data_IF_545646430430
#
_entry.id   IF_545646430430
#
_cell.length_a   1.000
_cell.length_b   1.000
_cell.length_c   1.000
_cell.angle_alpha   90.00
_cell.angle_beta   90.00
_cell.angle_gamma   90.00
#
_symmetry.space_group_name_H-M   'P 1'
#
loop_
_entity.id
_entity.type
_entity.pdbx_description
1 polymer ?
#
# COMPACT_ATOMS: atom_id res chain seq x y z
N UNK A 1 -7.14 -5.26 -7.45
CA UNK A 1 -6.98 -6.00 -5.97
C UNK A 1 -5.85 -6.56 -5.77
N UNK A 2 -5.63 -6.81 -5.07
CA UNK A 2 -3.90 -7.95 -4.50
C UNK A 2 -4.25 -9.19 -4.98
N UNK A 3 -5.92 -9.71 -5.18
CA UNK A 3 -6.15 -10.78 -4.99
C UNK A 3 -5.21 -11.64 -6.64
N UNK A 4 -5.90 -10.36 -7.50
CA UNK A 4 -5.41 -10.48 -9.20
C UNK A 4 -3.81 -10.43 -9.05
N UNK A 5 -3.21 -9.48 -8.49
CA UNK A 5 -1.89 -9.88 -8.59
C UNK A 5 -1.02 -10.69 -8.24
N UNK A 6 -1.81 -11.84 -6.93
CA UNK A 6 -0.62 -12.76 -6.34
C UNK A 6 -1.47 -13.78 -7.34
N UNK A 7 -2.45 -13.96 -7.73
CA UNK A 7 -2.62 -14.94 -8.89
C UNK A 7 -1.52 -14.68 -10.30
N UNK A 8 -1.44 -13.74 -10.25
CA UNK A 8 -0.40 -13.69 -11.67
C UNK A 8 0.94 -13.85 -11.04
N UNK A 9 1.20 -15.24 -11.82
CA UNK A 9 2.65 -15.86 -11.84
C UNK A 9 3.48 -15.54 -12.85
N UNK A 10 3.31 -14.67 -13.52
CA UNK A 10 3.62 -14.35 -15.07
C UNK A 10 4.99 -12.86 -14.63
N UNK A 11 4.55 -12.22 -13.99
CA UNK A 11 5.48 -11.30 -13.74
C UNK A 11 6.27 -11.21 -12.75
N UNK A 12 7.79 -10.99 -12.73
CA UNK A 12 9.15 -10.36 -12.23
C UNK A 12 9.07 -9.23 -10.54
N UNK A 13 8.13 -8.08 -11.51
CA UNK A 13 7.63 -7.56 -10.51
C UNK A 13 6.31 -8.09 -9.28
N UNK A 14 5.61 -8.64 -8.99
CA UNK A 14 4.39 -9.27 -8.43
C UNK A 14 4.87 -8.59 -6.89
N UNK A 15 6.55 -9.17 -6.38
CA UNK A 15 6.35 -8.58 -5.49
C UNK A 15 6.60 -6.90 -4.91
N UNK A 16 7.27 -6.64 -6.09
CA UNK A 16 6.87 -4.96 -5.79
C UNK A 16 6.08 -4.54 -5.65
N UNK A 17 5.15 -4.91 -6.31
CA UNK A 17 3.51 -4.26 -6.69
C UNK A 17 2.53 -4.80 -5.58
N UNK A 18 2.77 -5.82 -4.75
CA UNK A 18 2.18 -5.75 -3.80
C UNK A 18 2.90 -5.12 -2.45
N UNK A 19 4.05 -5.20 -2.27
CA UNK A 19 4.59 -4.52 -1.16
C UNK A 19 4.16 -3.05 -1.26
N UNK A 20 4.10 -2.50 -2.78
CA UNK A 20 3.86 -0.87 -2.71
C UNK A 20 2.22 -0.66 -2.64
N UNK A 21 1.63 -1.71 -3.43
CA UNK A 21 0.05 -1.28 -2.71
C UNK A 21 0.06 -1.39 -0.93
N UNK A 22 0.36 -2.37 -0.48
CA UNK A 22 0.62 -2.62 1.17
C UNK A 22 1.18 -1.34 1.81
N UNK A 23 1.85 -0.84 1.12
CA UNK A 23 2.58 1.03 1.75
C UNK A 23 1.51 2.15 1.34
N UNK A 24 0.81 1.94 -0.07
CA UNK A 24 -0.57 3.25 -0.05
C UNK A 24 -1.66 2.66 0.80
N UNK A 25 -1.48 1.08 1.46
CA UNK A 25 -3.19 0.97 1.82
C UNK A 25 -2.73 1.16 3.15
N UNK A 26 -1.54 0.94 3.93
CA UNK A 26 -1.52 1.80 5.12
C UNK A 26 -1.31 3.38 5.26
N UNK A 27 -0.34 3.60 4.34
CA UNK A 27 -0.62 5.16 3.97
C UNK A 27 -1.61 6.15 4.23
N UNK A 28 -2.54 5.58 3.03
CA UNK A 28 -3.94 6.41 3.51
C UNK A 28 -4.49 6.18 4.91
N UNK A 29 -4.38 5.47 5.80
CA UNK A 29 -5.20 5.22 6.68
C UNK A 29 -4.65 6.02 7.48
N UNK A 30 -2.96 6.29 8.02
CA UNK A 30 -2.55 7.01 8.50
C UNK A 30 -2.60 8.42 8.17
N UNK A 31 -2.99 8.99 6.82
CA UNK A 31 -2.75 10.22 6.44
C UNK A 31 -4.36 10.61 6.98
N UNK A 32 -5.09 9.76 6.40
CA UNK A 32 -7.04 10.24 6.68
C UNK A 32 -6.90 10.35 8.35
N UNK A 33 -6.59 10.08 9.60
CA UNK A 33 -7.03 10.66 10.93
C UNK A 33 -5.29 9.80 11.11
N UNK A 34 -4.37 10.62 11.43
CA UNK A 34 -2.63 10.89 12.40
C UNK A 34 -3.09 10.62 13.81
N UNK A 35 -4.45 11.22 14.05
CA UNK A 35 -4.70 11.24 15.67
C UNK A 35 -5.47 9.64 15.92
N UNK A 36 -5.90 8.76 15.28
CA UNK A 36 -6.50 7.39 15.36
C UNK A 36 -5.33 6.67 16.45
N UNK A 37 -6.00 5.66 16.96
CA UNK A 37 -5.05 4.69 17.82
C UNK A 37 -3.92 3.92 17.56
N UNK A 38 -4.86 3.45 16.16
CA UNK A 38 -3.76 2.97 15.01
C UNK A 38 -3.16 3.40 14.14
N UNK A 39 -2.89 4.75 14.13
CA UNK A 39 -1.95 5.55 13.50
C UNK A 39 -0.61 5.77 13.35
N UNK A 40 -0.17 5.13 14.51
CA UNK A 40 1.03 4.80 14.74
C UNK A 40 1.42 3.30 14.15
N UNK A 41 1.22 2.61 14.13
CA UNK A 41 1.34 1.08 13.41
C UNK A 41 1.28 0.91 12.16
N UNK A 42 -0.44 2.28 11.60
CA UNK A 42 0.06 2.32 10.20
C UNK A 42 1.02 3.03 9.60
N UNK A 43 1.81 3.80 10.25
CA UNK A 43 2.40 4.72 10.16
C UNK A 43 3.80 3.56 9.92
N UNK A 44 3.85 2.96 11.12
CA UNK A 44 4.67 2.01 10.88
C UNK A 44 5.47 0.86 9.81
N UNK A 45 3.96 0.04 9.05
CA UNK A 45 3.71 -0.35 8.69
C UNK A 45 3.84 0.13 6.74
N UNK A 46 3.52 1.42 6.62
CA UNK A 46 3.58 2.08 5.62
C UNK A 46 4.87 2.42 5.08
N UNK A 47 5.71 2.28 5.92
CA UNK A 47 7.09 2.60 5.89
C UNK A 47 8.02 1.30 5.58
N UNK A 48 7.79 0.44 6.40
CA UNK A 48 8.33 -1.17 5.80
C UNK A 48 8.08 -1.41 4.87
N UNK A 49 6.67 -1.19 4.01
CA UNK A 49 6.35 -1.67 2.49
C UNK A 49 6.75 -1.25 1.68
N UNK A 50 6.98 0.42 2.33
CA UNK A 50 7.66 0.89 1.05
C UNK A 50 9.18 1.10 1.31
N UNK A 51 9.99 0.89 1.58
CA UNK A 51 12.02 0.35 1.91
C UNK A 51 11.51 -0.69 1.65
N UNK A 52 10.51 -1.96 1.40
CA UNK A 52 10.62 -3.32 1.01
C UNK A 52 10.54 -3.25 -0.67
N UNK A 53 9.61 -2.24 -0.73
CA UNK A 53 9.27 -1.87 -2.74
C UNK A 53 10.39 -1.53 -3.10
N UNK A 54 11.23 -0.36 -2.42
CA UNK A 54 12.12 -0.02 -3.25
C UNK A 54 13.42 -1.43 -3.17
N UNK A 55 13.84 -2.33 -1.78
CA UNK A 55 15.12 -2.82 -1.78
C UNK A 55 14.61 -4.21 -2.93
N UNK A 56 13.21 -4.96 -3.19
CA UNK A 56 12.82 -5.55 -4.44
C UNK A 56 13.35 -4.72 -5.68
N UNK A 57 12.47 -3.83 -5.84
CA UNK A 57 12.74 -3.14 -7.05
C UNK A 57 13.95 -3.07 -7.53
N UNK A 58 15.32 -3.18 -6.62
CA UNK A 58 16.77 -2.87 -6.72
C UNK A 58 17.46 -4.15 -6.92
N UNK A 59 16.81 -5.36 -6.04
CA UNK A 59 17.14 -6.80 -6.60
C UNK A 59 16.60 -7.36 -7.86
N UNK A 60 15.26 -6.86 -8.35
CA UNK A 60 15.14 -7.84 -9.10
C UNK A 60 15.29 -6.91 -10.44
N UNK A 61 15.08 -5.70 -10.58
CA UNK A 61 15.83 -4.82 -11.27
C UNK A 61 16.86 -4.11 -11.68
N UNK A 62 17.80 -4.27 -10.81
CA UNK A 62 19.36 -4.22 -10.72
C UNK A 62 19.38 -2.67 -10.85
N UNK A 63 18.28 -1.51 -10.29
CA UNK A 63 17.92 -0.16 -10.33
C UNK A 63 19.10 0.28 -9.09
N UNK A 64 19.38 1.77 -9.75
CA UNK A 64 20.21 2.25 -8.93
C UNK A 64 19.39 2.66 -7.45
N UNK A 65 19.77 2.68 -6.43
CA UNK A 65 19.36 3.17 -5.11
C UNK A 65 18.22 4.18 -4.78
N UNK A 66 18.79 5.43 -5.45
CA UNK A 66 18.67 6.84 -5.27
C UNK A 66 17.22 6.61 -6.62
N UNK A 67 17.34 6.01 -7.83
CA UNK A 67 16.43 6.20 -8.48
C UNK A 67 15.02 5.32 -8.05
N UNK A 68 15.34 4.22 -7.96
CA UNK A 68 14.63 2.90 -7.27
C UNK A 68 13.20 4.07 -6.22
N UNK A 69 14.04 4.67 -4.96
CA UNK A 69 13.60 5.19 -3.71
C UNK A 69 12.14 6.24 -4.54
N UNK A 70 12.98 6.75 -5.73
CA UNK A 70 12.02 8.32 -6.20
C UNK A 70 11.16 7.64 -6.78
N UNK A 71 11.27 6.77 -7.52
CA UNK A 71 10.04 6.16 -8.58
C UNK A 71 8.79 5.41 -7.14
N UNK A 72 9.64 4.72 -6.40
CA UNK A 72 8.75 4.72 -5.20
C UNK A 72 7.87 5.15 -4.46
N UNK A 73 8.43 6.23 -4.32
CA UNK A 73 8.02 7.53 -3.69
C UNK A 73 6.72 8.23 -4.20
N UNK A 74 7.35 8.40 -5.30
CA UNK A 74 6.19 8.96 -6.77
C UNK A 74 4.83 8.55 -6.50
N UNK A 75 5.18 7.13 -6.89
CA UNK A 75 4.40 5.64 -7.19
C UNK A 75 3.44 6.31 -5.83
N UNK A 76 4.06 5.72 -4.83
CA UNK A 76 3.46 5.54 -2.87
C UNK A 76 2.16 7.33 -3.06
N UNK A 77 3.14 8.34 -3.30
CA UNK A 77 1.79 9.86 -3.38
C UNK A 77 0.83 9.67 -4.25
N UNK A 78 0.69 8.96 -5.11
CA UNK A 78 -0.41 9.21 -6.12
C UNK A 78 -1.40 7.86 -5.90
N UNK A 79 -0.97 6.82 -5.45
CA UNK A 79 -1.59 5.66 -4.69
C UNK A 79 -2.04 6.40 -3.64
N UNK A 80 -1.61 6.80 -2.02
CA UNK A 80 -2.10 7.06 -1.63
C UNK A 80 -3.40 8.29 -1.91
N UNK A 81 -3.42 9.27 -2.45
CA UNK A 81 -4.51 10.45 -2.62
C UNK A 81 -5.72 9.65 -3.22
N UNK A 82 -5.33 8.54 -4.10
CA UNK A 82 -6.31 7.26 -4.84
C UNK A 82 -7.15 6.90 -3.48
N UNK A 83 -6.42 6.04 -2.78
CA UNK A 83 -6.97 5.07 -1.59
C UNK A 83 -7.45 6.41 -0.34
N UNK A 84 -7.12 7.16 -0.54
CA UNK A 84 -7.73 8.05 0.77
C UNK A 84 -8.97 8.78 0.47
N UNK A 85 -9.51 9.07 -1.13
CA UNK A 85 -10.76 9.46 -1.55
C UNK A 85 -11.84 8.11 -1.34
N UNK A 86 -10.98 7.16 -1.63
CA UNK A 86 -12.07 5.56 -1.37
C UNK A 86 -12.42 5.41 -0.27
N UNK A 87 -11.56 5.65 0.90
CA UNK A 87 -11.46 5.56 2.51
C UNK A 87 -12.78 6.33 2.90
N UNK A 88 -12.95 7.65 2.11
CA UNK A 88 -13.45 8.99 2.54
C UNK A 88 -14.85 8.09 2.16
N UNK A 89 -14.71 7.60 0.70
CA UNK A 89 -16.45 7.47 0.48
C UNK A 89 -17.05 6.48 1.08
N UNK A 90 -16.18 5.40 1.08
CA UNK A 90 -16.50 4.13 2.02
C UNK A 90 -16.74 4.14 3.10
N UNK A 91 -16.28 5.64 4.07
CA UNK A 91 -16.84 5.77 5.34
C UNK A 91 -17.94 6.09 5.27
N UNK A 92 -18.59 7.12 3.97
CA UNK A 92 -19.55 8.28 4.06
C UNK A 92 -20.85 7.21 3.71
N UNK A 93 -20.70 5.95 2.84
CA UNK A 93 -21.75 4.85 2.76
C UNK A 93 -21.90 3.94 3.98
N UNK A 94 -20.78 3.46 4.23
CA UNK A 94 -20.88 2.26 5.60
C UNK A 94 -20.39 2.79 6.71
N UNK A 95 -20.15 3.45 7.00
CA UNK A 95 -19.44 4.67 8.58
C UNK A 95 -18.02 3.24 8.96
N UNK A 96 -17.84 2.97 8.34
CA UNK A 96 -16.14 2.52 8.13
C UNK A 96 -15.45 2.74 6.77
N UNK A 97 -14.08 2.68 6.99
CA UNK A 97 -13.05 2.98 5.76
C UNK A 97 -12.97 1.31 5.37
N UNK A 98 -13.06 0.51 5.85
CA UNK A 98 -13.09 -0.63 5.11
C UNK A 98 -14.12 -1.67 4.82
N UNK A 99 -15.13 -1.68 5.78
CA UNK A 99 -16.28 -2.45 5.36
C UNK A 99 -17.10 -2.59 4.67
N UNK A 100 -17.26 -4.11 3.67
CA UNK A 100 -18.28 -3.91 2.84
C UNK A 100 -17.39 -3.47 1.56
N UNK A 101 -16.20 -3.72 0.96
CA UNK A 101 -15.98 -2.61 0.30
C UNK A 101 -14.38 -3.76 0.08
N UNK A 102 -14.24 -3.85 -1.10
CA UNK A 102 -12.88 -4.77 -1.63
C UNK A 102 -11.49 -4.58 -0.66
N UNK A 103 -11.12 -3.30 -0.58
CA UNK A 103 -10.19 -3.16 0.48
C UNK A 103 -9.76 -3.37 1.57
N UNK A 104 -10.84 -4.20 2.16
CA UNK A 104 -10.80 -5.09 3.43
C UNK A 104 -10.30 -6.05 3.07
N UNK A 105 -10.94 -7.09 1.82
CA UNK A 105 -9.81 -8.20 1.49
C UNK A 105 -8.04 -7.68 1.58
N UNK A 106 -8.38 -6.55 0.43
CA UNK A 106 -6.58 -6.04 0.33
C UNK A 106 -6.03 -5.68 1.92
N UNK A 107 -6.58 -5.41 2.65
CA UNK A 107 -6.10 -5.06 4.10
C UNK A 107 -5.78 -6.64 4.74
N UNK A 108 -6.25 -6.93 4.60
CA UNK A 108 -6.37 -8.34 5.50
C UNK A 108 -5.51 -9.12 5.01
N UNK A 109 -5.07 -9.01 3.21
CA UNK A 109 -3.68 -9.40 2.99
C UNK A 109 -2.49 -8.76 3.36
N UNK A 110 -2.64 -7.89 3.43
CA UNK A 110 -1.40 -7.22 4.03
C UNK A 110 -0.92 -7.26 4.78
N UNK A 111 -1.73 -7.78 6.38
CA UNK A 111 -1.72 -7.97 7.47
C UNK A 111 -0.83 -9.19 7.61
N UNK A 112 -1.03 -10.24 6.66
CA UNK A 112 0.03 -11.92 6.78
C UNK A 112 1.06 -11.35 6.41
N UNK A 113 1.50 -10.04 5.35
CA UNK A 113 3.05 -10.07 5.60
C UNK A 113 4.15 -9.51 6.38
#
# INVERSE_FOLDING_TARGET
>A
PLEEILDDNNTNNNSINIMSRCAAIYGALYFINPSDTNSKEYENRYKIFLQSAVLEDIKINNTDEEESYKKQIEEFKTSIKFFIQIYIQNYKKNNSYLKNHWLENDFNICEKF
#
